data_IF_401908165721
#
_entry.id   IF_401908165721
#
_cell.length_a   1.000
_cell.length_b   1.000
_cell.length_c   1.000
_cell.angle_alpha   90.00
_cell.angle_beta   90.00
_cell.angle_gamma   90.00
#
_symmetry.space_group_name_H-M   'P 1'
#
loop_
_entity.id
_entity.type
_entity.pdbx_description
1 polymer ?
#
# COMPACT_ATOMS: atom_id res chain seq x y z
N UNK A 1 -38.15 39.59 -45.77
CA UNK A 1 -38.47 38.21 -45.17
C UNK A 1 -37.12 37.45 -45.45
N UNK A 2 -36.44 37.31 -43.80
CA UNK A 2 -35.28 36.57 -44.19
C UNK A 2 -35.40 35.51 -42.93
N UNK A 3 -35.66 34.47 -43.28
CA UNK A 3 -35.98 32.98 -42.36
C UNK A 3 -34.52 33.08 -41.70
N UNK A 4 -33.74 32.89 -40.86
CA UNK A 4 -33.49 32.70 -39.91
C UNK A 4 -33.44 31.10 -39.32
N UNK A 5 -32.54 30.37 -39.74
CA UNK A 5 -32.72 28.53 -39.41
C UNK A 5 -32.51 28.35 -37.83
N UNK A 6 -33.75 27.95 -37.11
CA UNK A 6 -33.38 27.37 -35.84
C UNK A 6 -32.49 26.66 -35.31
N UNK A 7 -31.24 26.91 -35.11
CA UNK A 7 -30.45 25.75 -34.96
C UNK A 7 -30.94 25.44 -33.23
N UNK A 8 -30.62 23.57 -33.42
CA UNK A 8 -31.33 22.86 -32.15
C UNK A 8 -30.13 23.33 -31.15
N UNK A 9 -29.87 23.60 -29.64
CA UNK A 9 -28.96 23.91 -28.81
C UNK A 9 -28.32 22.53 -29.02
N UNK A 10 -26.97 22.52 -29.11
CA UNK A 10 -26.63 21.04 -28.66
C UNK A 10 -25.97 21.17 -27.10
N UNK A 11 -27.02 19.86 -26.74
CA UNK A 11 -26.74 19.30 -25.31
C UNK A 11 -25.70 18.85 -25.11
N UNK A 12 -24.99 19.87 -24.40
CA UNK A 12 -23.41 19.03 -23.22
C UNK A 12 -23.73 17.67 -23.26
N UNK A 13 -23.16 16.89 -23.56
CA UNK A 13 -23.49 15.30 -23.40
C UNK A 13 -23.24 15.18 -21.46
N UNK A 14 -23.12 14.55 -20.68
CA UNK A 14 -23.15 14.05 -19.53
C UNK A 14 -21.64 14.32 -19.19
N UNK A 15 -21.67 15.89 -18.32
CA UNK A 15 -20.32 15.70 -17.44
C UNK A 15 -19.91 15.16 -17.23
N UNK A 16 -18.91 13.97 -17.03
CA UNK A 16 -18.57 13.10 -16.25
C UNK A 16 -18.21 13.82 -14.61
N UNK A 17 -19.10 14.06 -13.68
CA UNK A 17 -18.38 14.73 -12.28
C UNK A 17 -17.50 13.81 -11.96
N UNK A 18 -16.15 14.33 -11.89
CA UNK A 18 -14.89 14.09 -11.87
C UNK A 18 -14.66 13.69 -9.59
N UNK A 19 -15.53 14.99 -9.43
CA UNK A 19 -15.28 14.52 -7.56
C UNK A 19 -16.11 13.38 -7.10
N UNK A 20 -16.73 12.67 -7.54
CA UNK A 20 -17.18 11.15 -7.24
C UNK A 20 -15.79 10.15 -7.74
N UNK A 21 -14.97 10.39 -8.01
CA UNK A 21 -13.77 9.29 -8.50
C UNK A 21 -13.27 9.00 -6.95
N UNK A 22 -13.41 8.14 -6.57
CA UNK A 22 -12.81 7.79 -5.23
C UNK A 22 -11.34 6.97 -5.69
N UNK A 23 -10.67 8.13 -5.01
CA UNK A 23 -9.21 7.26 -5.38
C UNK A 23 -8.47 6.94 -4.16
N UNK A 24 -8.50 5.27 -4.33
CA UNK A 24 -7.69 4.60 -3.58
C UNK A 24 -6.44 5.17 -2.54
N UNK A 25 -6.80 5.09 -0.96
CA UNK A 25 -5.88 5.88 -0.18
C UNK A 25 -4.71 5.42 -0.32
N UNK A 26 -3.36 6.64 -0.37
CA UNK A 26 -1.97 5.53 -0.61
C UNK A 26 -1.65 7.44 -0.30
N UNK A 27 0.22 7.13 -0.50
CA UNK A 27 0.96 8.34 -0.21
C UNK A 27 1.95 7.59 -1.04
N UNK A 28 2.59 8.21 -2.07
CA UNK A 28 3.24 8.56 -2.54
C UNK A 28 4.71 8.73 -1.95
N UNK A 29 4.79 9.66 -1.61
CA UNK A 29 5.80 10.58 -1.07
C UNK A 29 6.03 9.38 0.57
N UNK A 30 5.36 9.02 1.38
CA UNK A 30 5.55 7.56 2.25
C UNK A 30 6.50 6.87 1.31
N UNK A 31 6.09 5.88 0.29
CA UNK A 31 6.49 4.91 -0.16
C UNK A 31 7.83 5.21 -0.71
N UNK A 32 8.26 6.77 -1.22
CA UNK A 32 9.08 6.84 -2.20
C UNK A 32 10.36 6.78 -0.92
N UNK A 33 10.17 7.48 0.20
CA UNK A 33 11.03 8.04 1.54
C UNK A 33 11.05 6.47 1.86
N UNK A 34 10.57 5.93 1.56
CA UNK A 34 10.24 4.48 2.68
C UNK A 34 11.72 3.55 2.04
N UNK A 35 11.59 3.33 0.43
CA UNK A 35 12.57 2.80 -0.05
C UNK A 35 13.86 3.27 -0.04
N UNK A 36 13.44 5.26 -0.54
CA UNK A 36 14.95 5.50 -0.19
C UNK A 36 15.83 5.13 0.90
N UNK A 37 14.86 5.68 1.97
CA UNK A 37 15.43 5.21 3.33
C UNK A 37 16.06 4.01 3.73
N UNK A 38 15.73 2.98 3.02
CA UNK A 38 15.72 1.61 3.33
C UNK A 38 17.70 1.52 2.07
N UNK A 39 17.03 2.16 1.45
CA UNK A 39 18.56 2.37 0.63
C UNK A 39 19.67 2.59 0.86
N UNK A 40 19.57 3.40 1.76
CA UNK A 40 20.61 4.66 2.56
C UNK A 40 21.10 3.73 4.07
N UNK A 41 20.02 3.50 5.09
CA UNK A 41 20.14 2.96 6.03
C UNK A 41 19.37 1.17 6.04
N UNK A 42 20.31 0.14 5.93
CA UNK A 42 19.62 -0.93 5.85
C UNK A 42 19.64 -1.83 7.22
N UNK A 43 20.37 -1.13 7.93
CA UNK A 43 19.83 -1.67 8.98
C UNK A 43 18.62 -1.34 10.11
N UNK A 44 18.03 -0.68 8.94
CA UNK A 44 16.80 -0.72 9.59
C UNK A 44 15.51 -1.77 8.90
N UNK A 45 15.77 -2.45 8.12
CA UNK A 45 15.17 -3.33 7.99
C UNK A 45 14.36 -4.43 8.12
N UNK A 46 15.03 -4.93 9.03
CA UNK A 46 14.12 -5.89 9.89
C UNK A 46 13.08 -5.17 11.31
N UNK A 47 13.85 -4.40 11.22
CA UNK A 47 11.86 -3.37 11.79
C UNK A 47 11.06 -3.25 10.64
N UNK A 48 11.08 -2.33 9.12
CA UNK A 48 10.78 -2.08 8.41
C UNK A 48 9.73 -3.46 7.79
N UNK A 49 10.30 -4.63 7.86
CA UNK A 49 9.84 -6.17 7.51
C UNK A 49 8.56 -6.44 8.53
N UNK A 50 8.61 -6.24 9.77
CA UNK A 50 7.75 -6.34 10.82
C UNK A 50 6.57 -5.45 10.84
N UNK A 51 6.59 -4.49 9.79
CA UNK A 51 5.61 -3.29 9.50
C UNK A 51 4.40 -3.82 8.07
N UNK A 52 5.50 -3.95 7.23
CA UNK A 52 5.35 -3.69 5.89
C UNK A 52 5.55 -5.08 5.33
N UNK A 53 4.88 -5.07 3.97
CA UNK A 53 4.77 -6.33 2.91
C UNK A 53 5.20 -5.62 1.94
N UNK A 54 5.49 -5.80 0.40
CA UNK A 54 5.65 -5.62 -0.56
C UNK A 54 3.97 -5.18 -1.33
N UNK A 55 3.05 -6.20 -0.78
CA UNK A 55 1.66 -5.55 -1.10
C UNK A 55 0.70 -4.67 -0.34
N UNK A 56 1.49 -3.91 0.42
CA UNK A 56 1.31 -2.74 0.79
C UNK A 56 1.41 -1.48 0.53
N UNK A 57 2.19 -1.78 -0.66
CA UNK A 57 2.46 -0.52 -1.23
C UNK A 57 1.24 -0.47 -2.84
N UNK A 58 0.85 1.11 -2.91
CA UNK A 58 0.18 1.39 -3.69
C UNK A 58 0.37 1.25 -5.15
N UNK A 59 1.86 1.90 -5.55
CA UNK A 59 2.84 1.57 -6.77
C UNK A 59 2.80 0.71 -7.06
N UNK A 60 2.96 -0.25 -8.40
CA UNK A 60 3.36 -1.66 -8.34
C UNK A 60 4.59 -1.79 -8.74
N UNK A 61 5.24 -0.46 -9.11
CA UNK A 61 7.03 -0.45 -9.15
C UNK A 61 7.77 -0.53 -7.69
N UNK A 62 6.78 0.44 -6.89
CA UNK A 62 7.26 -0.17 -5.59
C UNK A 62 7.29 -1.40 -4.94
N UNK A 63 6.12 -1.92 -5.13
CA UNK A 63 6.09 -3.27 -4.72
C UNK A 63 7.36 -4.34 -5.01
N UNK A 64 7.92 -3.90 -6.50
CA UNK A 64 9.22 -4.43 -7.45
C UNK A 64 10.10 -4.62 -6.41
N UNK A 65 10.52 -3.22 -6.64
CA UNK A 65 11.57 -2.82 -5.52
C UNK A 65 11.66 -3.61 -4.17
N UNK A 66 10.63 -2.95 -3.51
CA UNK A 66 10.22 -3.86 -2.26
C UNK A 66 10.80 -5.23 -2.03
N UNK A 67 10.20 -6.20 -2.81
CA UNK A 67 10.61 -7.37 -3.67
C UNK A 67 12.28 -7.55 -3.59
N UNK A 68 12.52 -7.63 -4.43
CA UNK A 68 14.01 -6.84 -4.83
C UNK A 68 15.40 -6.49 -3.58
N UNK A 69 14.42 -6.32 -2.64
CA UNK A 69 14.99 -5.54 -1.46
C UNK A 69 14.86 -6.69 -0.44
N UNK A 70 13.90 -7.55 -0.53
CA UNK A 70 13.55 -8.74 0.07
C UNK A 70 14.34 -9.94 -0.31
N UNK A 71 14.57 -9.74 -1.51
CA UNK A 71 15.38 -11.10 -2.06
C UNK A 71 16.92 -10.88 -1.53
N UNK A 72 17.18 -9.66 -1.96
CA UNK A 72 19.03 -9.43 -1.16
C UNK A 72 19.30 -9.98 0.08
N UNK A 73 17.98 -9.16 0.47
CA UNK A 73 18.22 -9.10 2.03
C UNK A 73 18.45 -10.74 2.71
N UNK A 74 16.76 -11.76 1.99
CA UNK A 74 17.50 -13.19 2.25
C UNK A 74 18.60 -13.91 1.73
N UNK A 75 19.38 -13.30 0.96
CA UNK A 75 20.31 -13.74 0.67
C UNK A 75 21.87 -13.04 1.85
N UNK A 76 21.49 -12.12 2.64
CA UNK A 76 22.31 -11.69 3.21
C UNK A 76 23.05 -10.56 2.61
N UNK A 77 22.75 -10.19 1.15
CA UNK A 77 23.30 -8.58 0.94
C UNK A 77 23.02 -7.55 0.80
N UNK A 78 23.29 -6.38 1.26
CA UNK A 78 23.41 -5.23 1.47
C UNK A 78 22.76 -5.17 0.15
N UNK A 79 21.19 -3.44 -0.03
CA UNK A 79 20.99 -3.10 -0.93
C UNK A 79 21.27 -1.92 -1.24
N UNK A 80 21.35 -1.23 -2.06
CA UNK A 80 21.78 -0.04 -2.66
C UNK A 80 21.16 0.71 -3.84
N UNK A 81 21.61 1.70 -4.38
CA UNK A 81 20.89 1.55 -6.01
C UNK A 81 21.55 0.83 -6.93
N UNK A 82 22.88 0.39 -6.99
CA UNK A 82 23.50 -0.41 -7.84
C UNK A 82 23.22 -1.71 -7.87
N UNK A 83 22.94 -2.48 -6.26
CA UNK A 83 22.96 -3.75 -6.34
C UNK A 83 21.37 -4.11 -6.19
N UNK A 84 20.50 -3.37 -6.08
CA UNK A 84 19.21 -3.52 -6.31
C UNK A 84 18.88 -3.20 -7.96
N UNK A 85 19.93 -2.33 -8.41
CA UNK A 85 19.23 -2.10 -10.28
C UNK A 85 20.12 -3.46 -10.99
N UNK A 86 21.27 -4.15 -10.69
CA UNK A 86 21.65 -5.60 -10.84
C UNK A 86 21.14 -6.78 -10.86
N UNK A 87 20.26 -6.50 -9.27
CA UNK A 87 19.38 -7.39 -9.21
C UNK A 87 17.87 -7.70 -9.95
N UNK A 88 17.46 -6.81 -10.26
CA UNK A 88 16.57 -5.97 -11.39
C UNK A 88 16.65 -6.40 -12.60
N UNK A 89 17.81 -5.73 -12.71
CA UNK A 89 18.24 -6.31 -14.48
C UNK A 89 18.55 -7.93 -14.17
N UNK A 90 18.66 -8.62 -13.72
CA UNK A 90 18.78 -10.28 -13.61
C UNK A 90 17.81 -10.62 -13.51
N UNK A 91 16.45 -10.24 -13.39
CA UNK A 91 15.03 -10.79 -13.64
C UNK A 91 14.10 -10.01 -14.94
N UNK A 92 14.91 -8.85 -15.41
CA UNK A 92 14.13 -8.30 -16.11
C UNK A 92 13.34 -7.19 -15.94
N UNK A 93 13.32 -6.80 -14.87
CA UNK A 93 12.50 -5.90 -14.17
C UNK A 93 13.16 -4.72 -14.09
N UNK A 94 14.10 -4.44 -14.16
CA UNK A 94 14.84 -2.74 -14.08
C UNK A 94 13.83 -1.94 -14.89
N UNK A 95 13.55 -1.91 -15.90
CA UNK A 95 12.30 -1.23 -16.61
C UNK A 95 11.75 -0.57 -16.27
N UNK A 96 11.26 -1.97 -15.64
CA UNK A 96 9.15 -1.96 -15.07
C UNK A 96 9.37 -1.01 -13.70
N UNK A 97 10.46 -0.58 -12.70
CA UNK A 97 10.81 0.02 -11.61
C UNK A 97 11.17 1.78 -12.03
N UNK A 98 10.99 1.85 -13.35
CA UNK A 98 11.67 3.14 -14.03
C UNK A 98 12.93 3.29 -14.02
N UNK A 99 13.71 1.86 -14.35
CA UNK A 99 15.40 2.12 -14.21
C UNK A 99 16.26 2.42 -12.95
N UNK A 100 17.91 2.82 -13.29
CA UNK A 100 18.57 3.08 -12.87
C UNK A 100 18.09 4.42 -11.95
N UNK A 101 17.89 5.55 -12.92
CA UNK A 101 17.10 6.83 -12.44
C UNK A 101 16.68 6.89 -11.53
N UNK A 102 15.37 6.19 -12.06
CA UNK A 102 14.50 6.38 -10.81
C UNK A 102 15.02 5.95 -9.43
N UNK A 103 15.65 4.50 -9.06
CA UNK A 103 16.12 4.22 -8.09
C UNK A 103 17.38 5.10 -7.62
N UNK A 104 17.83 5.71 -7.93
CA UNK A 104 18.88 7.09 -7.66
C UNK A 104 17.97 8.39 -7.15
N UNK A 105 16.79 8.34 -7.50
CA UNK A 105 16.05 9.88 -7.48
C UNK A 105 15.02 9.08 -6.13
N UNK A 106 14.61 7.87 -5.77
CA UNK A 106 14.32 7.61 -4.23
C UNK A 106 15.33 7.56 -3.28
N UNK A 107 16.78 7.53 -3.33
CA UNK A 107 17.84 7.46 -2.66
C UNK A 107 18.12 8.90 -2.02
N UNK A 108 17.96 10.07 -3.20
CA UNK A 108 18.37 11.93 -3.43
C UNK A 108 17.65 11.95 -2.55
N UNK A 109 16.03 11.83 -2.76
CA UNK A 109 14.89 13.04 -2.77
C UNK A 109 14.80 12.62 -0.50
N UNK A 110 15.03 11.08 -0.40
CA UNK A 110 14.47 10.73 1.01
C UNK A 110 14.93 11.68 2.32
N UNK A 111 13.77 12.33 2.47
CA UNK A 111 13.78 13.64 3.45
C UNK A 111 14.76 13.26 4.65
N UNK A 112 14.40 12.28 5.35
CA UNK A 112 15.35 11.80 6.51
C UNK A 112 15.16 10.11 6.60
N UNK A 113 16.09 9.75 6.36
CA UNK A 113 16.36 7.95 6.68
C UNK A 113 16.24 7.71 8.46
N UNK A 114 16.42 8.24 9.00
CA UNK A 114 16.16 8.10 10.51
C UNK A 114 14.46 8.22 10.93
N UNK A 115 13.46 8.27 9.97
CA UNK A 115 12.22 7.99 9.84
C UNK A 115 11.56 7.23 9.37
N UNK A 116 12.29 6.40 8.72
CA UNK A 116 12.01 4.96 7.70
C UNK A 116 10.86 4.34 8.14
N UNK A 117 10.90 4.16 9.98
CA UNK A 117 9.63 3.50 10.21
C UNK A 117 8.61 4.60 10.36
N UNK A 118 8.32 5.43 10.38
CA UNK A 118 7.15 6.67 10.34
C UNK A 118 6.99 6.41 8.81
N UNK A 119 7.73 6.34 8.01
CA UNK A 119 6.83 6.28 6.33
C UNK A 119 6.18 4.94 6.31
N UNK A 120 6.65 3.66 6.59
CA UNK A 120 6.32 2.17 6.97
C UNK A 120 5.23 2.38 7.62
N UNK A 121 4.72 2.58 8.32
CA UNK A 121 3.39 3.22 9.50
C UNK A 121 2.75 3.55 8.49
N UNK A 122 2.88 4.69 7.62
CA UNK A 122 1.61 5.77 6.70
C UNK A 122 1.51 4.55 5.76
N UNK A 123 2.67 3.75 4.84
CA UNK A 123 2.38 3.00 4.07
C UNK A 123 1.18 1.88 4.39
N UNK A 124 1.52 1.23 5.69
CA UNK A 124 0.55 0.54 6.09
C UNK A 124 -0.66 1.24 6.43
N UNK A 125 -1.07 2.02 7.11
CA UNK A 125 -2.26 2.61 7.50
C UNK A 125 -3.12 2.80 6.09
N UNK A 126 -2.37 3.43 5.08
CA UNK A 126 -3.33 3.81 4.01
C UNK A 126 -3.68 2.33 2.98
N UNK A 127 -2.42 0.92 3.16
CA UNK A 127 -3.38 -0.50 2.83
C UNK A 127 -4.21 -0.77 3.49
N UNK A 128 -4.50 -0.86 5.03
CA UNK A 128 -5.76 -1.29 5.80
C UNK A 128 -6.49 -0.64 4.97
N UNK A 129 -6.43 0.77 5.13
CA UNK A 129 -7.47 1.77 4.35
C UNK A 129 -8.47 0.90 3.43
N UNK A 130 -7.51 0.85 1.87
CA UNK A 130 -7.46 0.42 0.83
C UNK A 130 -8.31 -1.50 1.39
N UNK A 131 -7.84 -2.03 1.88
CA UNK A 131 -7.82 -3.55 2.54
C UNK A 131 -9.41 -3.34 2.62
N UNK A 132 -9.58 -2.48 3.26
CA UNK A 132 -10.86 -2.05 4.47
C UNK A 132 -12.43 -1.99 3.61
N UNK A 133 -12.37 -0.63 2.16
CA UNK A 133 -12.46 -0.41 1.33
C UNK A 133 -12.61 -1.73 -0.02
N UNK A 134 -11.95 -2.95 0.23
CA UNK A 134 -11.88 -4.32 -0.91
C UNK A 134 -13.16 -4.72 -0.19
N UNK A 135 -12.94 -4.98 0.97
CA UNK A 135 -14.06 -6.09 1.66
C UNK A 135 -14.91 -5.38 1.73
N UNK A 136 -15.35 -4.02 2.19
CA UNK A 136 -16.71 -3.70 1.98
C UNK A 136 -17.54 -3.83 0.87
N UNK A 137 -16.99 -3.83 -0.53
CA UNK A 137 -17.29 -3.59 -1.68
C UNK A 137 -17.58 -5.10 -1.97
N UNK A 138 -16.73 -5.67 -1.46
CA UNK A 138 -16.88 -7.70 -1.66
C UNK A 138 -18.24 -8.01 -0.94
N UNK A 139 -17.83 -7.74 0.60
CA UNK A 139 -19.60 -7.39 1.43
C UNK A 139 -20.74 -7.34 0.76
N UNK A 140 -20.85 -5.87 0.20
CA UNK A 140 -22.22 -5.77 -0.50
C UNK A 140 -22.63 -6.33 -1.63
N UNK A 141 -21.58 -6.54 -2.23
CA UNK A 141 -21.41 -7.56 -3.56
C UNK A 141 -22.16 -9.04 -3.53
N UNK A 142 -21.40 -9.37 -2.20
CA UNK A 142 -22.24 -10.80 -2.50
C UNK A 142 -23.35 -10.69 -1.86
N UNK A 143 -23.66 -9.93 -0.90
CA UNK A 143 -25.38 -9.30 0.10
C UNK A 143 -26.29 -8.99 -1.12
N UNK A 144 -26.22 -8.53 -2.44
CA UNK A 144 -26.92 -8.59 -3.76
C UNK A 144 -27.14 -9.71 -4.52
N UNK A 145 -26.01 -10.64 -4.47
CA UNK A 145 -25.76 -11.74 -5.34
C UNK A 145 -25.35 -13.02 -3.86
N UNK A 146 -26.86 -13.36 -3.12
CA UNK A 146 -26.55 -14.38 -2.18
C UNK A 146 -25.85 -15.96 -2.94
N UNK A 147 -26.55 -15.94 -4.27
CA UNK A 147 -26.42 -17.46 -4.82
C UNK A 147 -27.03 -18.77 -3.74
N UNK A 148 -27.93 -18.20 -3.45
CA UNK A 148 -28.65 -19.57 -2.86
C UNK A 148 -28.28 -19.18 -1.03
N UNK A 149 -27.35 -18.69 -1.02
CA UNK A 149 -26.73 -18.21 0.83
C UNK A 149 -27.63 -17.58 1.81
N UNK A 150 -27.92 -17.53 2.97
CA UNK A 150 -28.39 -17.34 4.01
C UNK A 150 -27.99 -16.04 4.83
N UNK A 151 -28.58 -15.07 4.90
CA UNK A 151 -28.08 -13.75 5.86
C UNK A 151 -27.02 -14.56 6.53
N UNK A 152 -27.40 -15.38 7.58
CA UNK A 152 -26.41 -15.70 8.80
C UNK A 152 -25.04 -16.17 8.06
N UNK A 153 -24.78 -17.01 6.71
CA UNK A 153 -23.85 -17.67 6.10
C UNK A 153 -23.27 -16.45 5.74
N UNK A 154 -23.71 -15.24 4.66
CA UNK A 154 -23.08 -13.92 4.97
C UNK A 154 -22.86 -13.12 5.91
N UNK A 155 -23.24 -13.43 6.97
CA UNK A 155 -22.80 -12.30 8.27
C UNK A 155 -21.57 -13.12 8.78
N UNK A 156 -21.03 -14.69 8.55
CA UNK A 156 -19.82 -15.19 9.10
C UNK A 156 -18.83 -14.94 8.02
N UNK A 157 -19.12 -14.72 6.85
CA UNK A 157 -18.28 -14.61 5.66
C UNK A 157 -17.37 -13.38 5.85
N UNK A 158 -18.45 -12.11 6.34
CA UNK A 158 -18.23 -10.78 6.30
C UNK A 158 -17.20 -10.46 7.90
N UNK A 159 -17.55 -11.27 8.94
CA UNK A 159 -16.76 -11.46 10.04
C UNK A 159 -15.44 -11.44 9.68
N UNK A 160 -15.45 -13.17 9.14
CA UNK A 160 -14.13 -13.40 9.11
C UNK A 160 -13.37 -12.72 7.98
N UNK A 161 -13.98 -12.17 7.03
CA UNK A 161 -12.80 -11.24 5.93
C UNK A 161 -12.61 -10.28 6.73
N UNK A 162 -13.21 -9.33 7.78
CA UNK A 162 -12.60 -8.57 8.45
C UNK A 162 -11.85 -8.80 9.75
N UNK A 163 -11.99 -10.16 10.50
CA UNK A 163 -11.33 -10.67 11.49
C UNK A 163 -9.62 -10.54 10.31
N UNK A 164 -9.59 -10.83 9.33
CA UNK A 164 -8.40 -11.67 8.72
C UNK A 164 -7.28 -10.04 8.20
N UNK A 165 -8.24 -8.79 7.87
CA UNK A 165 -7.47 -7.73 8.23
C UNK A 165 -7.09 -7.06 9.16
N UNK A 166 -7.83 -7.46 10.15
CA UNK A 166 -7.54 -7.41 11.68
C UNK A 166 -6.03 -7.74 12.02
N UNK A 167 -6.16 -9.14 12.40
CA UNK A 167 -5.46 -10.77 12.63
C UNK A 167 -3.91 -10.08 11.81
N UNK A 168 -3.77 -9.82 10.22
CA UNK A 168 -2.87 -9.12 10.02
C UNK A 168 -1.91 -7.73 10.63
N UNK A 169 -2.89 -7.24 10.73
CA UNK A 169 -2.37 -5.68 11.90
C UNK A 169 -1.39 -6.17 12.52
N UNK A 170 -2.54 -7.23 13.77
CA UNK A 170 -1.83 -7.64 15.07
C UNK A 170 -0.19 -8.40 14.89
N UNK A 171 -0.11 -9.42 13.81
CA UNK A 171 0.70 -10.44 13.51
C UNK A 171 2.04 -9.42 13.47
N UNK A 172 1.97 -8.20 12.55
CA UNK A 172 2.61 -7.71 11.86
C UNK A 172 3.11 -6.62 13.00
N UNK A 173 2.56 -5.97 13.67
CA UNK A 173 3.28 -4.79 14.39
C UNK A 173 2.65 -5.84 15.96
N UNK A 174 3.83 -6.12 16.30
CA UNK A 174 3.46 -7.02 17.78
C UNK A 174 2.77 -6.31 19.08
N UNK A 175 1.98 -7.34 19.74
CA UNK A 175 1.46 -6.47 21.23
C UNK A 175 2.52 -5.14 21.61
N UNK A 176 2.35 -3.80 21.37
CA UNK A 176 3.02 -3.18 22.45
C UNK A 176 1.53 -2.47 22.77
N UNK A 177 1.64 -2.75 23.84
CA UNK A 177 0.60 -2.36 25.08
C UNK A 177 -0.33 -3.06 25.80
N UNK A 178 -0.23 -4.57 25.83
CA UNK A 178 -0.97 -5.17 26.75
C UNK A 178 -0.10 -5.42 28.02
N UNK A 179 1.20 -6.44 27.42
CA UNK A 179 2.21 -6.54 28.54
C UNK A 179 2.55 -5.69 29.45
N UNK A 180 3.23 -4.46 28.57
CA UNK A 180 4.10 -3.19 29.39
C UNK A 180 2.84 -2.78 30.33
N UNK A 181 1.85 -2.49 30.41
CA UNK A 181 0.79 -1.76 31.03
C UNK A 181 0.38 -3.03 32.59
N UNK A 182 0.73 -4.15 32.34
CA UNK A 182 0.52 -5.44 32.95
C UNK A 182 1.88 -5.30 34.15
N UNK A 183 3.02 -5.05 33.29
CA UNK A 183 4.42 -5.06 34.14
C UNK A 183 4.01 -3.38 34.87
N UNK A 184 3.78 -2.66 34.10
CA UNK A 184 3.97 -1.40 35.21
C UNK A 184 2.80 -1.32 36.27
N UNK A 185 2.01 -2.37 36.19
CA UNK A 185 0.81 -2.49 37.54
C UNK A 185 1.39 -3.36 38.41
N UNK A 186 2.24 -4.30 37.93
CA UNK A 186 2.55 -5.02 39.65
C UNK A 186 4.06 -4.72 40.08
N UNK A 187 4.61 -3.60 39.94
CA UNK A 187 5.40 -3.14 40.36
C UNK A 187 5.29 -1.82 41.52
N UNK A 188 3.80 -1.89 42.04
CA UNK A 188 3.53 -0.63 42.76
C UNK A 188 3.06 -1.13 44.34
#
# INVERSE_FOLDING_TARGET
>A
MADSPFQPARNPGPVLDVSNLKIPPHSIEAEQSLLGGLMLVNETWDRVMELVTASDFYRHEHRLIFEAMTALAEGNHPFDVITLSEHLNGIDELDSVGGLAYLGELAANTPSAANVQSYALIVRERSTMRQLIAAANEIATRNFNPDGRSGAELLEEAEKRISEISENRVTRGGPQGVNDLLRGAMHR
#
